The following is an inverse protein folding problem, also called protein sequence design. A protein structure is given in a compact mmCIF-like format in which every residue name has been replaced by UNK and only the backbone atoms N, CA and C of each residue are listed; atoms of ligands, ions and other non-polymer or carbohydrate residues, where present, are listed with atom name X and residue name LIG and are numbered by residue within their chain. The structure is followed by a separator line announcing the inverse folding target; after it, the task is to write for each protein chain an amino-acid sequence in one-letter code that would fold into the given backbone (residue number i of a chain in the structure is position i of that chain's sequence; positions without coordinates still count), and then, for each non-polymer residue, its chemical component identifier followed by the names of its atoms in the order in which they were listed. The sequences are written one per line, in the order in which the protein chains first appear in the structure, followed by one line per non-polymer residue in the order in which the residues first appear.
data_IF_534482079916
#
_entry.id   IF_534482079916
#
_cell.length_a   1.000
_cell.length_b   1.000
_cell.length_c   1.000
_cell.angle_alpha   90.00
_cell.angle_beta   90.00
_cell.angle_gamma   90.00
#
_symmetry.space_group_name_H-M   'P 1'
#
loop_
_entity.id
_entity.type
_entity.pdbx_description
1 polymer ?
#
# COMPACT_ATOMS: atom_id res chain seq x y z
N UNK A 1 15.87 -59.41 12.02
CA UNK A 1 16.24 -58.02 12.51
C UNK A 1 16.90 -57.80 11.26
N UNK A 2 18.42 -58.36 10.30
CA UNK A 2 18.82 -58.06 9.84
C UNK A 2 18.09 -57.27 8.29
N UNK A 3 17.17 -57.98 7.96
CA UNK A 3 16.43 -57.73 6.70
C UNK A 3 15.76 -56.50 6.68
N UNK A 4 15.20 -55.71 8.03
CA UNK A 4 14.43 -54.69 8.54
C UNK A 4 15.31 -53.71 8.42
N UNK A 5 16.57 -53.72 9.05
CA UNK A 5 17.45 -52.72 9.18
C UNK A 5 18.20 -52.35 7.96
N UNK A 6 17.78 -52.97 6.62
CA UNK A 6 18.66 -52.94 5.44
C UNK A 6 17.60 -51.84 4.64
N UNK A 7 16.36 -52.53 4.69
CA UNK A 7 15.21 -51.84 4.32
C UNK A 7 14.46 -50.55 4.78
N UNK A 8 14.91 -50.42 5.86
CA UNK A 8 14.57 -49.14 6.41
C UNK A 8 16.18 -48.08 6.26
N UNK A 9 17.71 -48.47 6.22
CA UNK A 9 18.62 -47.67 5.47
C UNK A 9 18.18 -47.45 3.99
N UNK A 10 17.75 -48.53 3.68
CA UNK A 10 17.21 -48.30 1.70
C UNK A 10 16.14 -46.76 1.81
N UNK A 11 15.10 -47.38 2.87
CA UNK A 11 14.37 -46.06 2.51
C UNK A 11 14.72 -44.94 2.89
N UNK A 12 15.61 -45.09 4.17
CA UNK A 12 16.00 -43.59 4.61
C UNK A 12 16.88 -43.04 3.22
N UNK A 13 17.86 -43.54 2.61
CA UNK A 13 17.99 -42.91 2.28
C UNK A 13 17.45 -42.32 0.78
N UNK A 14 16.47 -43.21 0.52
CA UNK A 14 15.71 -42.74 -1.10
C UNK A 14 15.06 -42.33 -0.37
N UNK A 15 14.68 -41.67 0.72
CA UNK A 15 13.66 -40.42 1.12
C UNK A 15 14.64 -38.93 1.33
N UNK A 16 15.77 -38.92 1.55
CA UNK A 16 16.92 -38.18 1.39
C UNK A 16 17.40 -37.58 -0.04
N UNK A 17 17.01 -38.62 -0.87
CA UNK A 17 17.90 -38.32 -2.22
C UNK A 17 16.45 -37.71 -3.03
N UNK A 18 15.38 -38.13 -2.56
CA UNK A 18 13.66 -37.04 -2.70
C UNK A 18 13.93 -36.12 -2.31
N UNK A 19 13.93 -35.77 -1.23
CA UNK A 19 14.41 -34.82 -0.42
C UNK A 19 14.92 -33.55 -1.02
N UNK A 20 16.36 -34.04 -1.65
CA UNK A 20 17.47 -33.61 -1.86
C UNK A 20 17.08 -32.72 -3.82
N UNK A 21 16.07 -33.75 -4.39
CA UNK A 21 15.53 -33.45 -5.34
C UNK A 21 14.76 -32.20 -5.83
N UNK A 22 13.95 -32.29 -4.82
CA UNK A 22 12.58 -31.60 -4.27
C UNK A 22 13.61 -30.31 -3.74
N UNK A 23 14.35 -30.31 -2.97
CA UNK A 23 15.21 -28.70 -2.78
C UNK A 23 16.01 -28.31 -4.09
N UNK A 24 16.62 -28.97 -4.99
CA UNK A 24 17.16 -28.36 -6.20
C UNK A 24 16.25 -28.60 -7.09
N UNK A 25 15.23 -28.60 -6.94
CA UNK A 25 13.79 -28.32 -8.25
C UNK A 25 13.28 -26.88 -7.69
N UNK A 26 13.09 -26.86 -5.80
CA UNK A 26 12.80 -25.40 -5.49
C UNK A 26 13.52 -24.30 -5.72
N UNK A 27 14.99 -24.11 -5.46
CA UNK A 27 16.01 -23.77 -5.55
C UNK A 27 16.42 -23.27 -7.14
N UNK A 28 16.11 -24.16 -7.99
CA UNK A 28 16.03 -23.97 -9.39
C UNK A 28 14.73 -23.03 -10.21
N UNK A 29 13.71 -23.44 -9.50
CA UNK A 29 11.82 -23.02 -9.80
C UNK A 29 12.26 -21.31 -8.95
N UNK A 30 12.80 -21.27 -7.96
CA UNK A 30 13.08 -20.22 -6.98
C UNK A 30 13.99 -18.92 -8.07
N UNK A 31 15.09 -19.53 -7.99
CA UNK A 31 16.32 -18.66 -8.84
C UNK A 31 15.66 -17.95 -10.37
N UNK A 32 14.72 -18.99 -11.15
CA UNK A 32 14.05 -18.60 -11.62
C UNK A 32 12.81 -17.45 -11.96
N UNK A 33 12.36 -17.81 -11.10
CA UNK A 33 10.97 -16.64 -10.24
C UNK A 33 11.73 -15.12 -10.35
N UNK A 34 12.67 -15.53 -9.41
CA UNK A 34 13.08 -13.99 -9.12
C UNK A 34 14.06 -13.67 -10.15
N UNK A 35 14.67 -14.10 -11.49
CA UNK A 35 15.09 -13.49 -12.47
C UNK A 35 14.32 -13.12 -13.37
N UNK A 36 12.83 -13.50 -13.55
CA UNK A 36 11.52 -13.01 -13.99
C UNK A 36 11.25 -12.22 -13.70
N UNK A 37 10.97 -11.56 -12.10
CA UNK A 37 10.24 -10.56 -11.17
C UNK A 37 11.47 -9.49 -11.54
N UNK A 38 13.22 -9.44 -11.18
CA UNK A 38 13.80 -8.54 -11.46
C UNK A 38 13.66 -7.94 -13.07
N UNK A 39 13.98 -9.04 -14.05
CA UNK A 39 13.57 -8.12 -15.80
C UNK A 39 12.15 -7.61 -15.82
N UNK A 40 10.74 -7.95 -15.16
CA UNK A 40 9.76 -7.13 -15.17
C UNK A 40 9.97 -6.17 -13.97
N UNK A 41 10.47 -6.04 -13.01
CA UNK A 41 10.76 -4.43 -12.51
C UNK A 41 11.47 -3.67 -13.10
N UNK A 42 13.08 -4.45 -13.76
CA UNK A 42 13.43 -3.18 -14.72
C UNK A 42 12.97 -2.79 -15.96
N UNK A 43 11.38 -3.36 -16.16
CA UNK A 43 11.40 -2.92 -17.50
C UNK A 43 10.30 -1.79 -17.11
N UNK A 44 9.55 -2.14 -15.73
CA UNK A 44 8.67 -0.94 -14.93
C UNK A 44 9.44 0.74 -14.96
N UNK A 45 10.37 -0.14 -14.35
CA UNK A 45 11.70 1.44 -13.68
C UNK A 45 12.12 1.86 -14.77
N UNK A 46 12.38 1.21 -16.38
CA UNK A 46 12.70 2.32 -17.47
C UNK A 46 11.65 2.90 -17.97
N UNK A 47 10.29 2.77 -17.37
CA UNK A 47 9.21 3.82 -17.50
C UNK A 47 9.25 4.86 -16.71
N UNK A 48 9.47 4.28 -15.04
CA UNK A 48 9.72 6.03 -14.44
C UNK A 48 10.53 6.24 -14.95
N UNK A 49 11.20 6.24 -14.84
CA UNK A 49 12.87 7.11 -15.71
C UNK A 49 12.52 8.07 -16.55
N UNK A 50 11.71 7.94 -17.74
CA UNK A 50 11.09 8.64 -18.38
C UNK A 50 10.18 10.50 -18.18
N UNK A 51 9.84 9.46 -16.70
CA UNK A 51 8.86 10.53 -16.17
C UNK A 51 9.98 11.86 -14.96
N UNK A 52 10.93 11.10 -15.10
CA UNK A 52 12.17 11.97 -14.03
C UNK A 52 12.86 12.76 -14.89
N UNK A 53 13.12 11.95 -16.65
CA UNK A 53 13.55 12.96 -17.20
C UNK A 53 13.15 14.16 -17.54
N UNK A 54 11.92 14.07 -17.78
CA UNK A 54 10.70 15.03 -17.91
C UNK A 54 10.38 16.04 -16.94
N UNK A 55 10.89 15.87 -15.45
CA UNK A 55 10.55 16.50 -14.20
C UNK A 55 12.15 17.94 -14.46
N UNK A 56 13.47 16.72 -14.83
CA UNK A 56 14.36 17.65 -14.41
C UNK A 56 14.58 18.68 -15.57
N UNK A 57 14.48 18.28 -16.92
CA UNK A 57 13.85 19.08 -18.12
C UNK A 57 12.80 19.80 -18.14
N UNK A 58 11.98 19.91 -17.54
CA UNK A 58 10.84 21.11 -16.97
C UNK A 58 11.29 22.24 -15.81
N UNK A 59 12.57 21.69 -14.52
CA UNK A 59 13.11 22.82 -14.01
C UNK A 59 14.03 23.49 -14.13
N UNK A 60 14.54 23.03 -15.71
CA UNK A 60 15.86 23.91 -17.02
C UNK A 60 14.89 24.51 -17.76
N UNK A 61 13.96 24.57 -17.94
CA UNK A 61 13.40 24.98 -18.63
C UNK A 61 12.78 26.61 -18.52
N UNK A 62 13.40 28.05 -19.23
CA UNK A 62 12.97 29.05 -18.71
C UNK A 62 11.73 29.94 -18.99
N UNK A 63 10.98 29.21 -20.30
CA UNK A 63 9.52 29.78 -20.74
C UNK A 63 8.50 28.55 -20.07
N UNK A 64 7.73 29.54 -19.26
CA UNK A 64 7.00 28.90 -18.28
C UNK A 64 6.07 28.23 -18.77
N UNK A 65 6.05 28.41 -20.03
CA UNK A 65 4.68 27.50 -21.09
C UNK A 65 5.43 26.32 -21.34
N UNK A 66 6.52 26.12 -21.75
CA UNK A 66 7.18 25.04 -22.09
C UNK A 66 7.13 24.13 -20.64
N UNK A 67 7.88 24.79 -19.89
CA UNK A 67 7.85 24.35 -18.14
C UNK A 67 6.66 23.39 -17.72
N UNK A 68 5.52 24.03 -18.23
CA UNK A 68 4.22 23.50 -17.67
C UNK A 68 3.42 22.19 -18.30
N UNK A 69 3.93 22.59 -19.73
CA UNK A 69 4.23 21.84 -20.49
C UNK A 69 4.46 20.16 -20.48
N UNK A 70 5.58 20.24 -20.57
CA UNK A 70 6.40 19.06 -19.28
C UNK A 70 5.94 18.49 -18.32
N UNK A 71 5.81 19.54 -17.22
CA UNK A 71 5.19 18.88 -16.21
C UNK A 71 3.91 18.45 -16.14
N UNK A 72 2.87 18.67 -17.46
CA UNK A 72 2.15 17.95 -17.47
C UNK A 72 2.18 16.82 -18.50
N UNK A 73 3.59 16.88 -18.98
CA UNK A 73 3.34 15.44 -19.67
C UNK A 73 4.22 14.47 -18.70
N UNK A 74 4.47 14.93 -17.64
CA UNK A 74 5.58 14.09 -16.76
C UNK A 74 4.31 13.31 -15.50
N UNK A 75 3.42 14.15 -15.32
CA UNK A 75 2.23 14.13 -14.77
C UNK A 75 1.31 12.68 -15.25
N UNK A 76 1.14 12.85 -17.07
CA UNK A 76 0.36 12.02 -17.32
C UNK A 76 0.99 10.58 -17.60
N UNK A 77 2.37 10.64 -18.09
CA UNK A 77 3.08 9.67 -17.70
C UNK A 77 3.53 8.89 -16.66
N UNK A 78 3.65 9.73 -15.40
CA UNK A 78 3.50 8.63 -13.90
C UNK A 78 1.85 8.17 -13.76
N UNK A 79 0.75 8.90 -14.50
CA UNK A 79 -0.19 7.96 -14.28
C UNK A 79 -0.51 7.01 -15.28
N UNK A 80 0.16 6.93 -16.17
CA UNK A 80 0.05 5.62 -17.33
C UNK A 80 0.97 4.73 -16.63
N UNK A 81 2.35 4.85 -15.75
CA UNK A 81 2.96 3.76 -15.41
C UNK A 81 1.85 3.06 -14.33
N UNK A 82 1.20 4.28 -13.77
CA UNK A 82 0.55 3.70 -12.51
C UNK A 82 -0.84 2.60 -13.18
N UNK A 83 -0.93 3.00 -14.20
CA UNK A 83 -2.11 2.02 -14.70
C UNK A 83 -1.14 0.76 -14.90
N UNK A 84 -0.47 1.20 -16.18
CA UNK A 84 -0.22 -0.04 -16.82
C UNK A 84 0.43 -1.52 -15.72
N UNK A 85 1.41 -0.33 -14.49
CA UNK A 85 1.49 -1.42 -13.60
C UNK A 85 0.20 -1.96 -12.33
N UNK A 86 -0.43 -1.62 -12.42
CA UNK A 86 -2.02 -2.25 -11.50
C UNK A 86 -3.11 -2.90 -12.57
N UNK A 87 -2.77 -2.49 -14.16
CA UNK A 87 -3.34 -3.85 -15.13
C UNK A 87 -2.99 -5.28 -15.25
N UNK A 88 -1.16 -4.80 -14.50
CA UNK A 88 -0.77 -6.20 -15.40
C UNK A 88 -0.98 -6.89 -14.04
N UNK A 89 -0.90 -6.39 -12.58
CA UNK A 89 -1.47 -7.51 -11.77
C UNK A 89 -3.02 -7.17 -11.04
N UNK A 90 -4.08 -7.03 -12.45
CA UNK A 90 -4.98 -7.10 -11.96
C UNK A 90 -6.08 -8.46 -11.51
N UNK A 91 -5.67 -9.43 -12.04
CA UNK A 91 -6.08 -10.97 -11.95
C UNK A 91 -5.45 -11.51 -10.46
N UNK A 92 -4.68 -10.45 -9.75
CA UNK A 92 -3.86 -10.97 -8.28
C UNK A 92 -5.04 -10.65 -7.27
N UNK A 93 -4.75 -11.28 -5.79
CA UNK A 93 -5.58 -10.76 -4.79
C UNK A 93 -4.32 -9.65 -4.38
N UNK A 94 -5.02 -8.89 -3.72
CA UNK A 94 -4.90 -7.26 -3.22
C UNK A 94 -3.89 -6.76 -4.26
N UNK A 95 -3.90 -6.99 -5.50
CA UNK A 95 -3.15 -5.51 -6.29
C UNK A 95 -3.34 -4.45 -5.83
N UNK A 96 -4.61 -4.02 -5.84
CA UNK A 96 -4.97 -2.56 -5.35
C UNK A 96 -4.52 -1.68 -3.96
N UNK A 97 -3.60 -2.91 -3.78
CA UNK A 97 -2.55 -1.83 -2.42
C UNK A 97 -1.15 -2.15 -3.25
N UNK A 98 -1.17 -2.35 -4.91
CA UNK A 98 -0.16 -1.76 -5.33
C UNK A 98 0.24 -0.29 -5.75
N UNK A 99 -1.22 0.37 -5.91
CA UNK A 99 -1.21 1.66 -5.97
C UNK A 99 -1.03 2.40 -5.25
N UNK A 100 -1.16 2.13 -3.56
CA UNK A 100 -0.74 2.60 -2.52
C UNK A 100 0.63 2.45 -1.80
N UNK A 101 1.41 1.78 -2.16
CA UNK A 101 2.80 1.28 -1.94
C UNK A 101 4.02 1.98 -3.11
N UNK A 102 3.31 2.78 -4.09
CA UNK A 102 3.88 3.28 -5.51
C UNK A 102 3.52 4.32 -5.42
N UNK A 103 2.21 4.86 -4.43
CA UNK A 103 2.11 6.32 -3.99
C UNK A 103 2.68 6.77 -2.71
N UNK A 104 3.78 5.72 -2.29
CA UNK A 104 4.40 5.38 -0.46
C UNK A 104 5.79 5.85 -1.35
N UNK A 105 6.27 5.23 -2.09
CA UNK A 105 7.60 5.40 -2.64
C UNK A 105 7.87 6.34 -3.65
N UNK A 106 6.78 6.66 -4.68
CA UNK A 106 7.34 7.33 -5.89
C UNK A 106 6.73 9.25 -5.44
N UNK A 107 5.84 9.03 -4.60
CA UNK A 107 5.46 9.82 -4.05
C UNK A 107 4.62 11.35 -5.27
N UNK A 108 3.51 10.40 -5.88
CA UNK A 108 2.99 11.08 -7.08
C UNK A 108 2.11 12.18 -6.66
N UNK A 109 1.25 11.80 -5.72
CA UNK A 109 0.47 12.84 -5.16
C UNK A 109 0.65 13.69 -3.93
N UNK A 110 1.81 13.07 -3.35
CA UNK A 110 2.31 13.79 -1.88
C UNK A 110 1.10 14.36 -1.28
N UNK A 111 0.31 13.37 -0.60
CA UNK A 111 -1.13 13.81 0.18
C UNK A 111 -0.58 15.03 1.24
N UNK A 112 -1.05 15.93 1.47
CA UNK A 112 -1.39 16.77 2.91
C UNK A 112 -2.10 16.03 3.73
N UNK A 113 -3.25 15.27 3.51
CA UNK A 113 -3.90 14.55 4.51
C UNK A 113 -4.51 12.89 3.80
N UNK A 114 -3.95 12.64 4.48
CA UNK A 114 -4.16 10.95 4.11
C UNK A 114 -5.14 9.83 4.95
N UNK A 115 -6.17 9.04 4.41
CA UNK A 115 -6.14 8.01 5.08
C UNK A 115 -6.21 6.80 5.04
N UNK A 116 -5.71 6.40 7.11
CA UNK A 116 -5.06 5.20 6.94
C UNK A 116 -6.60 4.22 8.00
N UNK A 117 -6.53 2.75 7.66
CA UNK A 117 -7.75 2.28 8.46
C UNK A 117 -7.81 1.35 8.08
N UNK A 118 -8.73 0.21 8.54
CA UNK A 118 -9.07 -1.36 7.87
C UNK A 118 -9.26 -1.29 6.62
N UNK A 119 -10.74 -2.39 6.06
CA UNK A 119 -11.29 -2.42 4.40
C UNK A 119 -12.14 -1.25 4.98
N UNK A 120 -12.38 -1.12 5.73
CA UNK A 120 -13.90 0.29 5.69
C UNK A 120 -13.25 1.38 5.14
N UNK A 121 -12.39 1.84 5.69
CA UNK A 121 -11.67 3.26 5.23
C UNK A 121 -11.48 2.72 3.41
N UNK A 122 -10.36 2.02 3.05
CA UNK A 122 -10.14 1.17 1.69
C UNK A 122 -10.95 1.26 1.10
N UNK A 123 -12.28 0.71 1.49
CA UNK A 123 -13.76 0.88 0.23
C UNK A 123 -14.43 1.75 0.92
N UNK A 124 -14.56 2.25 1.68
CA UNK A 124 -15.80 3.58 2.35
C UNK A 124 -15.39 4.98 1.52
N UNK A 125 -13.87 5.49 2.10
CA UNK A 125 -13.50 6.62 1.86
C UNK A 125 -13.20 7.07 0.19
N UNK A 126 -13.76 7.96 -0.47
CA UNK A 126 -13.20 8.01 -2.20
C UNK A 126 -12.52 9.33 -1.88
N UNK A 127 -11.38 9.80 -1.95
CA UNK A 127 -10.65 11.30 -2.12
C UNK A 127 -11.11 12.37 -3.06
N UNK A 128 -11.84 11.58 -4.02
CA UNK A 128 -12.39 12.23 -5.04
C UNK A 128 -13.54 13.24 -5.21
N UNK A 129 -14.44 12.81 -3.64
CA UNK A 129 -15.50 13.96 -3.35
C UNK A 129 -15.44 14.76 -2.04
N UNK A 130 -13.90 14.10 -1.31
CA UNK A 130 -13.77 14.91 -0.19
C UNK A 130 -12.68 16.25 -1.26
N UNK A 131 -11.50 15.89 -1.79
CA UNK A 131 -11.36 16.75 -2.80
C UNK A 131 -12.15 18.30 -3.69
N UNK A 132 -13.06 17.88 -3.83
CA UNK A 132 -14.34 18.56 -4.27
C UNK A 132 -14.78 19.11 -3.46
N UNK A 133 -14.63 19.55 -2.36
CA UNK A 133 -15.33 20.40 -1.03
C UNK A 133 -14.17 20.71 -0.45
N UNK A 134 -12.97 20.61 -0.19
CA UNK A 134 -11.47 20.95 0.48
C UNK A 134 -10.23 20.87 -0.60
N UNK A 135 -10.68 21.54 -2.00
CA UNK A 135 -9.29 21.81 -2.90
C UNK A 135 -8.22 22.11 -2.30
N UNK A 136 -8.04 22.99 -1.07
CA UNK A 136 -6.73 23.47 -0.42
C UNK A 136 -5.87 22.59 -0.29
N UNK A 137 -6.36 21.01 -0.13
CA UNK A 137 -5.67 20.10 0.50
C UNK A 137 -5.87 18.97 -0.13
N UNK A 138 -4.39 17.75 -0.13
CA UNK A 138 -4.36 16.70 -1.26
C UNK A 138 -4.58 15.97 -0.27
N UNK A 139 -5.42 14.65 -0.94
CA UNK A 139 -5.59 13.55 0.14
C UNK A 139 -5.18 11.96 -0.93
N UNK A 140 -5.02 11.11 0.21
CA UNK A 140 -4.62 10.05 -0.42
C UNK A 140 -5.23 8.87 0.32
N UNK A 141 -5.93 7.42 -0.02
CA UNK A 141 -6.61 6.49 0.76
C UNK A 141 -5.10 5.34 1.13
N UNK A 142 -4.88 5.43 2.14
CA UNK A 142 -3.82 4.28 2.65
C UNK A 142 -4.86 3.32 3.30
N UNK A 143 -5.90 3.29 3.45
CA UNK A 143 -6.61 1.96 3.93
C UNK A 143 -6.34 0.14 3.53
N UNK A 144 -6.22 -0.53 4.25
CA UNK A 144 -5.71 -1.44 3.81
C UNK A 144 -6.59 -2.68 4.53
N UNK A 145 -7.54 -3.67 3.44
CA UNK A 145 -7.86 -4.73 4.06
C UNK A 145 -7.46 -5.42 5.53
N UNK A 146 -8.11 -5.59 5.96
CA UNK A 146 -7.60 -6.53 7.40
C UNK A 146 -6.48 -6.07 8.35
N UNK A 147 -5.90 -4.64 8.09
CA UNK A 147 -4.78 -3.83 8.86
C UNK A 147 -5.04 -3.76 10.60
N UNK A 148 -4.37 -4.58 10.92
CA UNK A 148 -4.41 -4.12 13.11
C UNK A 148 -3.31 -3.06 12.70
N UNK A 149 -3.49 -2.36 14.49
CA UNK A 149 -2.41 -1.70 14.75
C UNK A 149 -1.29 -2.03 14.36
N UNK A 150 -1.00 -3.00 14.69
CA UNK A 150 0.53 -3.73 14.65
C UNK A 150 1.34 -3.92 13.38
N UNK A 151 0.52 -3.84 12.21
CA UNK A 151 0.56 -3.69 11.14
C UNK A 151 0.92 -1.98 10.66
N UNK A 152 0.16 -1.30 10.72
CA UNK A 152 -0.01 0.37 11.15
C UNK A 152 1.75 0.61 11.47
N UNK A 153 2.47 0.01 12.80
CA UNK A 153 3.21 0.47 12.98
C UNK A 153 4.41 -0.24 12.17
N UNK A 154 4.72 -0.84 11.41
CA UNK A 154 5.52 -1.57 10.60
C UNK A 154 5.63 -0.83 9.37
N UNK A 155 4.05 -0.13 8.68
CA UNK A 155 3.96 0.22 7.74
C UNK A 155 4.52 1.78 7.83
N UNK A 156 4.53 2.31 9.24
CA UNK A 156 4.98 4.17 9.26
C UNK A 156 6.35 3.87 9.20
N UNK A 157 7.20 2.66 9.62
CA UNK A 157 8.64 2.94 9.69
C UNK A 157 8.72 2.81 8.75
N UNK A 158 8.13 2.49 7.44
CA UNK A 158 8.49 1.91 5.86
C UNK A 158 7.92 3.41 5.22
N UNK A 159 6.92 3.72 5.49
CA UNK A 159 6.54 5.11 4.99
C UNK A 159 7.79 6.19 5.37
N UNK A 160 7.99 6.46 6.37
CA UNK A 160 8.76 7.34 7.28
C UNK A 160 10.08 7.10 6.52
N UNK A 161 10.81 5.87 7.02
CA UNK A 161 12.13 5.44 6.85
C UNK A 161 12.75 4.97 5.56
N UNK A 162 11.90 4.08 4.79
CA UNK A 162 12.74 3.91 3.61
C UNK A 162 12.24 4.13 2.60
N UNK A 163 10.56 4.69 2.60
CA UNK A 163 9.85 5.16 1.29
C UNK A 163 10.62 6.81 1.06
N UNK A 164 10.58 7.68 2.56
CA UNK A 164 11.07 8.50 3.23
C UNK A 164 9.36 9.87 2.33
N UNK A 165 8.54 8.91 2.55
CA UNK A 165 7.34 10.22 2.17
C UNK A 165 7.09 11.29 3.03
N UNK A 166 6.67 12.60 2.54
CA UNK A 166 6.54 14.12 3.07
C UNK A 166 5.83 13.88 4.03
N UNK A 167 5.81 14.13 5.72
CA UNK A 167 5.17 13.96 6.85
C UNK A 167 3.77 14.96 6.20
N UNK A 168 2.76 13.81 6.56
CA UNK A 168 1.01 14.55 6.14
C UNK A 168 1.21 15.55 7.03
N UNK A 169 0.31 16.47 6.95
CA UNK A 169 -0.45 17.67 7.95
C UNK A 169 -1.54 16.69 8.95
N UNK A 170 -2.41 16.03 8.23
CA UNK A 170 -2.97 15.54 8.98
C UNK A 170 -3.36 13.89 8.97
N UNK A 171 -3.58 13.33 9.85
CA UNK A 171 -3.96 11.93 9.52
C UNK A 171 -4.91 11.50 10.32
N UNK A 172 -6.00 11.20 8.86
CA UNK A 172 -7.53 10.82 9.32
C UNK A 172 -7.38 8.83 9.41
N UNK A 173 -7.51 8.74 10.81
CA UNK A 173 -7.33 7.36 10.69
C UNK A 173 -9.32 6.74 11.14
N UNK A 174 -9.36 5.95 10.02
CA UNK A 174 -10.25 5.28 10.19
C UNK A 174 -10.67 3.93 10.81
N UNK A 175 -11.07 4.09 12.71
CA UNK A 175 -11.09 3.46 13.32
C UNK A 175 -12.21 2.72 13.31
N UNK A 176 -12.02 1.18 13.61
CA UNK A 176 -13.27 0.27 14.06
C UNK A 176 -13.11 -0.33 15.22
N UNK A 177 -14.47 -0.67 15.59
CA UNK A 177 -14.67 -1.20 17.29
C UNK A 177 -13.89 -2.30 17.19
N UNK A 178 -13.61 -3.38 15.97
CA UNK A 178 -13.29 -4.71 15.86
C UNK A 178 -11.25 -4.33 15.62
N UNK A 179 -10.67 -3.04 15.00
CA UNK A 179 -9.51 -2.98 14.77
C UNK A 179 -8.67 -3.49 15.32
N UNK A 180 -8.42 -4.34 16.73
CA UNK A 180 -7.87 -4.70 17.01
C UNK A 180 -7.66 -5.92 17.34
N UNK A 181 -9.37 -6.98 17.18
CA UNK A 181 -9.19 -8.14 16.66
C UNK A 181 -8.31 -8.86 15.71
N UNK A 182 -7.50 -9.27 15.87
CA UNK A 182 -6.51 -10.67 15.27
C UNK A 182 -6.93 -11.41 14.12
N UNK A 183 -8.05 -11.83 14.91
CA UNK A 183 -8.45 -12.76 14.72
C UNK A 183 -9.36 -12.56 13.24
N UNK A 184 -10.21 -11.35 13.10
CA UNK A 184 -10.84 -10.90 12.23
C UNK A 184 -10.15 -10.27 11.19
N UNK A 185 -8.93 -9.47 11.36
CA UNK A 185 -7.91 -9.11 10.90
C UNK A 185 -6.44 -9.41 10.93
N UNK A 186 -6.45 -10.13 9.75
CA UNK A 186 -5.32 -11.28 9.46
C UNK A 186 -3.86 -10.31 9.15
N UNK A 187 -4.12 -9.03 8.33
CA UNK A 187 -3.26 -8.50 7.74
C UNK A 187 -1.59 -8.08 8.66
N UNK A 188 -0.47 -8.37 7.97
CA UNK A 188 0.86 -8.81 8.94
C UNK A 188 1.91 -7.73 7.36
N UNK A 189 2.60 -6.72 8.43
CA UNK A 189 3.59 -6.25 6.96
C UNK A 189 4.22 -7.48 5.99
N UNK A 190 4.41 -8.43 6.62
CA UNK A 190 5.24 -9.28 6.13
C UNK A 190 4.50 -9.92 5.01
N UNK A 191 3.16 -9.96 5.14
CA UNK A 191 2.39 -10.35 3.58
C UNK A 191 2.83 -9.53 2.76
N UNK A 192 3.27 -8.37 2.93
CA UNK A 192 3.53 -7.26 1.78
C UNK A 192 5.12 -6.99 1.19
N UNK A 193 5.73 -7.53 1.82
CA UNK A 193 7.26 -7.27 2.10
C UNK A 193 8.17 -8.44 0.96
N UNK A 194 7.40 -9.49 0.73
CA UNK A 194 8.02 -10.59 -0.29
C UNK A 194 8.20 -10.00 -1.64
N UNK A 195 9.42 -10.35 -2.38
CA UNK A 195 9.82 -9.68 -3.67
C UNK A 195 8.85 -9.42 -4.81
N UNK A 196 7.50 -10.13 -4.72
CA UNK A 196 6.95 -10.16 -5.48
C UNK A 196 5.46 -9.40 -5.54
N UNK A 197 5.33 -8.69 -4.13
CA UNK A 197 4.73 -8.05 -2.73
C UNK A 197 4.61 -6.50 -3.39
N UNK A 198 3.36 -5.76 -3.31
CA UNK A 198 3.91 -4.77 -3.48
C UNK A 198 5.05 -3.73 -2.82
N UNK A 199 5.24 -3.94 -1.05
CA UNK A 199 6.44 -3.54 -0.70
C UNK A 199 8.00 -4.23 -1.29
N UNK A 200 7.67 -5.30 -1.66
CA UNK A 200 9.11 -5.59 -2.07
C UNK A 200 9.20 -5.39 -3.89
N UNK A 201 8.13 -5.31 -4.90
CA UNK A 201 8.37 -4.62 -5.74
C UNK A 201 8.86 -3.48 -5.76
N UNK A 202 8.61 -2.22 -4.79
CA UNK A 202 8.90 -1.36 -4.49
C UNK A 202 10.52 -1.15 -4.51
N UNK A 203 10.55 -1.33 -3.14
CA UNK A 203 12.37 -1.93 -2.66
C UNK A 203 13.15 -2.04 -3.62
N UNK A 204 12.73 -3.03 -4.43
CA UNK A 204 13.61 -3.56 -5.90
C UNK A 204 13.91 -2.52 -6.96
N UNK A 205 12.30 -1.70 -7.42
CA UNK A 205 13.07 -0.30 -8.01
C UNK A 205 13.42 0.49 -7.44
N UNK A 206 13.55 0.89 -6.50
CA UNK A 206 14.44 2.05 -5.41
C UNK A 206 15.44 1.47 -6.06
N UNK A 207 16.34 -0.01 -5.58
CA UNK A 207 17.42 -0.84 -5.50
C UNK A 207 17.99 -0.40 -7.06
N UNK A 208 17.27 -0.57 -8.17
CA UNK A 208 17.72 -0.41 -9.47
C UNK A 208 18.06 0.86 -9.58
N UNK A 209 17.23 1.69 -9.64
CA UNK A 209 17.50 3.73 -9.61
C UNK A 209 18.90 3.92 -8.60
N UNK A 210 18.92 3.60 -7.79
CA UNK A 210 20.12 3.96 -6.84
C UNK A 210 21.27 3.08 -7.73
N UNK A 211 21.23 1.95 -8.63
CA UNK A 211 22.14 0.95 -9.51
C UNK A 211 22.53 1.85 -10.80
N UNK A 212 21.69 2.55 -11.12
CA UNK A 212 21.32 3.24 -12.23
C UNK A 212 22.34 4.91 -12.09
N UNK A 213 21.73 5.41 -10.79
CA UNK A 213 22.43 6.46 -10.79
C UNK A 213 23.80 6.20 -10.40
N UNK A 214 24.00 5.46 -9.46
CA UNK A 214 25.62 5.07 -9.70
C UNK A 214 26.51 4.93 -11.14
N UNK A 215 25.80 4.07 -11.54
CA UNK A 215 26.90 3.79 -12.82
C UNK A 215 26.50 4.70 -13.96
N UNK A 216 26.07 5.89 -13.51
CA UNK A 216 26.17 7.04 -14.55
C UNK A 216 27.06 8.16 -14.25
N UNK A 217 27.72 8.12 -12.79
CA UNK A 217 28.50 8.81 -12.54
C UNK A 217 29.85 8.79 -13.44
N UNK A 218 30.19 10.25 -13.43
CA UNK A 218 31.50 10.13 -14.58
C UNK A 218 32.33 9.45 -13.96
N UNK A 219 33.32 8.75 -14.57
CA UNK A 219 34.46 8.13 -13.64
C UNK A 219 34.94 9.25 -13.28
N UNK A 220 35.13 8.83 -12.04
CA UNK A 220 36.14 10.34 -11.57
C UNK A 220 37.44 11.03 -12.39
N UNK A 221 37.27 12.13 -12.76
CA UNK A 221 38.73 12.28 -13.76
C UNK A 221 39.92 12.40 -13.00
N UNK A 222 40.37 11.31 -13.12
CA UNK A 222 42.13 10.79 -12.19
C UNK A 222 42.61 12.14 -12.18
N UNK A 223 42.38 13.14 -11.41
CA UNK A 223 43.04 14.14 -11.31
C UNK A 223 43.72 14.40 -10.14
N UNK A 224 44.77 13.71 -10.37
CA UNK A 224 46.10 13.37 -9.29
C UNK A 224 46.88 14.28 -8.41
N UNK A 225 45.99 15.32 -8.57
CA UNK A 225 46.62 16.52 -7.83
C UNK A 225 45.55 17.49 -6.74
N UNK A 226 45.16 17.42 -5.94
CA UNK A 226 44.88 18.23 -4.94
C UNK A 226 44.21 17.51 -3.55
N UNK A 227 44.82 17.00 -2.71
CA UNK A 227 44.01 16.30 -1.42
C UNK A 227 44.58 17.55 -0.39
N UNK A 228 43.99 18.54 -0.05
CA UNK A 228 43.34 18.50 1.18
C UNK A 228 42.00 19.74 1.12
N UNK A 229 41.71 19.18 2.32
CA UNK A 229 40.04 20.02 2.83
C UNK A 229 39.06 20.23 2.40
N UNK A 230 38.06 19.37 2.41
CA UNK A 230 36.76 19.31 2.88
C UNK A 230 36.09 17.64 3.54
N UNK A 231 36.40 17.52 5.03
CA UNK A 231 35.44 16.50 5.52
C UNK A 231 34.12 17.13 5.81
N UNK A 232 33.10 16.79 4.94
CA UNK A 232 31.70 17.32 5.60
C UNK A 232 31.36 15.61 5.58
N UNK A 233 30.46 15.18 6.75
CA UNK A 233 30.39 13.70 6.68
C UNK A 233 28.83 14.09 6.62
N UNK A 234 28.57 13.30 5.15
CA UNK A 234 27.18 12.98 4.37
C UNK A 234 27.26 11.03 4.88
N UNK A 235 26.66 10.67 6.52
CA UNK A 235 26.82 9.76 6.62
C UNK A 235 26.19 9.11 5.23
N UNK A 236 26.39 8.23 4.52
CA UNK A 236 25.97 7.23 3.53
C UNK A 236 24.82 6.52 3.98
N UNK A 237 23.94 6.34 3.62
CA UNK A 237 22.74 5.77 4.27
C UNK A 237 23.16 3.78 4.34
N UNK A 238 23.00 3.80 5.56
CA UNK A 238 22.94 2.07 6.52
C UNK A 238 22.26 1.01 5.27
N UNK A 239 23.01 0.72 4.36
CA UNK A 239 22.27 -0.56 3.56
C UNK A 239 22.18 -1.74 4.68
N UNK A 240 20.75 -1.77 4.85
CA UNK A 240 20.63 -2.99 5.42
C UNK A 240 20.31 -3.92 4.73
N UNK A 241 21.61 -4.83 4.67
CA UNK A 241 21.37 -6.11 4.10
C UNK A 241 20.08 -7.04 4.68
N UNK A 242 19.35 -7.33 3.41
CA UNK A 242 18.55 -8.30 3.21
C UNK A 242 18.73 -9.59 4.34
N UNK A 243 18.22 -9.54 5.20
CA UNK A 243 18.34 -10.95 5.67
C UNK A 243 17.51 -12.30 4.20
N UNK A 244 18.24 -13.51 4.68
CA UNK A 244 18.30 -14.15 4.22
C UNK A 244 17.04 -15.22 4.48
N UNK A 245 16.55 -15.83 3.99
CA UNK A 245 15.27 -16.83 4.20
C UNK A 245 15.69 -17.70 5.39
N UNK A 246 16.83 -18.41 5.66
CA UNK A 246 17.57 -19.22 6.45
C UNK A 246 18.14 -18.05 7.93
N UNK A 247 18.28 -16.49 7.94
CA UNK A 247 18.14 -15.89 8.91
C UNK A 247 16.74 -15.43 9.60
N UNK A 248 15.51 -15.31 8.87
CA UNK A 248 14.65 -15.43 8.92
C UNK A 248 13.37 -16.24 9.50
N UNK A 249 14.16 -17.46 9.28
CA UNK A 249 13.42 -18.64 9.80
C UNK A 249 14.05 -19.21 11.12
N UNK A 250 15.99 -18.61 11.85
CA UNK A 250 16.75 -18.58 12.78
C UNK A 250 15.35 -18.16 13.46
N UNK A 251 15.19 -16.21 13.35
CA UNK A 251 14.94 -15.52 13.67
C UNK A 251 13.29 -15.91 14.49
N UNK A 252 12.64 -16.50 13.77
CA UNK A 252 11.55 -17.03 14.04
C UNK A 252 10.92 -18.37 14.61
N UNK A 253 12.70 -19.16 14.77
CA UNK A 253 12.44 -19.93 15.74
C UNK A 253 13.12 -19.47 16.91
N UNK A 254 14.10 -18.65 16.96
CA UNK A 254 14.49 -17.97 18.12
C UNK A 254 13.37 -17.30 19.23
N UNK A 255 12.28 -16.26 18.48
CA UNK A 255 10.83 -15.96 18.72
C UNK A 255 10.03 -16.77 19.47
N UNK A 256 9.70 -17.66 18.39
CA UNK A 256 8.32 -19.01 18.21
C UNK A 256 8.42 -19.66 19.21
N UNK A 257 9.97 -20.50 19.15
CA UNK A 257 10.43 -21.68 19.15
C UNK A 257 10.26 -22.76 18.38
N UNK A 258 10.67 -23.90 18.28
CA UNK A 258 11.04 -25.01 17.23
C UNK A 258 9.87 -25.52 16.52
N UNK A 259 8.83 -25.94 17.74
CA UNK A 259 7.36 -26.06 17.22
C UNK A 259 6.58 -25.41 17.19
N UNK A 260 6.72 -24.34 16.83
CA UNK A 260 6.22 -23.34 16.13
C UNK A 260 5.58 -23.47 14.72
N UNK A 261 5.37 -24.65 13.95
CA UNK A 261 5.79 -25.07 12.70
C UNK A 261 4.82 -24.07 11.58
N UNK A 262 3.84 -23.59 12.06
CA UNK A 262 3.01 -22.56 11.34
C UNK A 262 3.96 -21.23 11.06
N UNK A 263 4.36 -20.29 12.12
CA UNK A 263 5.31 -19.53 12.07
C UNK A 263 5.81 -19.78 10.69
N UNK A 264 6.97 -21.04 11.36
CA UNK A 264 7.99 -21.16 10.27
C UNK A 264 7.37 -21.24 9.15
N UNK A 265 6.42 -21.88 8.42
CA UNK A 265 5.89 -22.05 7.47
C UNK A 265 5.74 -20.96 6.75
N UNK A 266 4.80 -20.25 7.31
CA UNK A 266 4.78 -18.84 7.13
C UNK A 266 6.10 -18.01 6.57
N UNK A 267 7.27 -18.00 7.39
CA UNK A 267 8.13 -17.38 7.04
C UNK A 267 8.63 -18.13 5.35
N UNK A 268 8.92 -19.42 5.78
CA UNK A 268 9.26 -20.01 4.03
C UNK A 268 8.52 -19.71 3.25
N UNK A 269 7.40 -19.75 3.47
CA UNK A 269 6.25 -19.69 2.07
C UNK A 269 6.09 -18.16 1.83
N UNK A 270 6.58 -17.30 2.54
CA UNK A 270 6.14 -15.68 2.27
C UNK A 270 7.84 -15.06 1.81
N UNK A 271 9.35 -15.39 2.34
CA UNK A 271 10.29 -15.35 1.61
C UNK A 271 10.50 -15.96 0.62
N UNK A 272 9.90 -17.40 -0.11
CA UNK A 272 10.62 -17.63 -1.18
C UNK A 272 9.40 -17.45 -2.48
N UNK A 273 10.36 -16.67 -3.55
CA UNK A 273 9.34 -16.48 -4.57
C UNK A 273 8.70 -17.19 -5.48
N UNK A 274 8.90 -18.03 -5.85
CA UNK A 274 8.04 -19.48 -6.30
C UNK A 274 6.98 -20.39 -5.21
N UNK A 275 6.73 -19.90 -4.20
CA UNK A 275 5.46 -19.99 -3.27
C UNK A 275 4.86 -18.89 -3.22
N UNK A 276 5.35 -17.83 -2.98
CA UNK A 276 4.64 -16.29 -2.80
C UNK A 276 3.84 -15.85 -4.28
N UNK A 277 4.62 -16.42 -5.46
CA UNK A 277 4.12 -15.65 -6.68
C UNK A 277 3.99 -17.05 -7.43
N UNK A 278 3.18 -18.13 -6.55
CA UNK A 278 2.66 -19.17 -7.60
C UNK A 278 1.88 -19.14 -8.65
N UNK A 279 0.90 -17.84 -8.17
CA UNK A 279 -0.03 -17.41 -9.77
C UNK A 279 0.74 -17.25 -10.98
N UNK A 280 1.81 -16.90 -10.27
CA UNK A 280 2.65 -16.40 -11.62
C UNK A 280 3.59 -17.41 -12.28
N UNK A 281 3.82 -18.34 -12.07
CA UNK A 281 4.64 -19.78 -12.41
C UNK A 281 3.90 -19.70 -13.87
N UNK A 282 2.73 -19.58 -14.47
CA UNK A 282 2.77 -20.05 -16.10
C UNK A 282 3.37 -18.71 -16.74
N UNK A 283 2.97 -17.27 -16.38
CA UNK A 283 3.89 -16.23 -16.63
C UNK A 283 5.40 -16.11 -16.64
N UNK A 284 6.36 -16.76 -15.83
CA UNK A 284 7.62 -17.12 -15.58
C UNK A 284 7.79 -18.23 -16.64
N UNK A 285 7.19 -19.29 -16.44
CA UNK A 285 6.81 -20.22 -18.24
C UNK A 285 7.24 -19.77 -19.69
N UNK A 286 6.10 -18.53 -19.72
CA UNK A 286 5.88 -18.37 -21.28
C UNK A 286 7.21 -16.90 -21.33
N UNK A 287 7.85 -16.04 -19.83
CA UNK A 287 9.06 -15.54 -20.33
C UNK A 287 9.91 -16.05 -20.61
N UNK A 288 10.24 -17.23 -19.98
CA UNK A 288 11.46 -18.34 -20.11
C UNK A 288 11.39 -18.77 -21.37
N UNK A 289 10.26 -19.55 -22.51
CA UNK A 289 9.91 -20.26 -23.17
C UNK A 289 10.61 -18.82 -24.30
N UNK A 290 9.65 -17.56 -24.18
CA UNK A 290 9.86 -16.76 -25.28
C UNK A 290 11.16 -16.02 -25.39
N UNK A 291 12.40 -16.47 -25.07
CA UNK A 291 13.37 -15.99 -24.78
C UNK A 291 13.62 -14.58 -23.61
N UNK A 292 13.34 -15.05 -22.42
CA UNK A 292 13.11 -13.00 -21.24
C UNK A 292 13.02 -12.32 -22.02
N UNK A 293 11.43 -12.18 -23.08
CA UNK A 293 11.38 -10.60 -23.45
C UNK A 293 9.59 -10.47 -22.24
N UNK A 294 10.00 -9.27 -21.72
CA UNK A 294 8.77 -8.82 -20.70
C UNK A 294 8.19 -7.86 -22.01
N UNK A 295 6.90 -8.23 -21.62
CA UNK A 295 6.16 -7.33 -22.83
C UNK A 295 4.63 -6.56 -22.21
N UNK A 296 5.24 -5.28 -21.86
CA UNK A 296 4.07 -3.99 -21.15
C UNK A 296 3.28 -3.93 -22.14
N UNK A 297 2.26 -4.28 -22.25
CA UNK A 297 1.15 -3.25 -22.94
C UNK A 297 0.93 -2.02 -22.45
N UNK A 298 1.40 -1.04 -23.29
CA UNK A 298 1.33 0.39 -22.67
C UNK A 298 -0.64 0.46 -22.95
N UNK A 299 -1.41 1.29 -21.97
CA UNK A 299 -2.61 1.53 -22.52
C UNK A 299 -2.43 2.76 -23.37
N UNK A 300 -3.33 3.12 -24.32
CA UNK A 300 -2.99 4.07 -25.35
C UNK A 300 -3.63 5.21 -24.57
N UNK A 301 -2.48 6.13 -24.69
CA UNK A 301 -2.35 7.40 -23.59
C UNK A 301 -3.68 7.98 -23.97
N UNK A 302 -4.08 8.87 -22.71
CA UNK A 302 -5.61 9.75 -22.65
C UNK A 302 -4.82 11.32 -22.65
N UNK A 303 -4.19 12.04 -23.76
CA UNK A 303 -3.71 13.36 -22.86
C UNK A 303 -5.02 14.05 -23.03
N UNK A 304 -4.87 15.03 -21.85
CA UNK A 304 -5.76 16.10 -22.29
C UNK A 304 -5.73 16.88 -23.28
N UNK A 305 -7.13 17.20 -24.53
CA UNK A 305 -7.07 17.73 -25.43
C UNK A 305 -6.77 19.29 -25.00
N UNK A 306 -5.78 19.85 -24.87
CA UNK A 306 -5.58 21.02 -24.28
C UNK A 306 -5.64 21.86 -25.27
N UNK A 307 -6.88 21.93 -26.72
CA UNK A 307 -6.68 23.04 -27.74
C UNK A 307 -7.39 24.29 -27.86
N UNK A 308 -5.89 25.18 -27.84
CA UNK A 308 -6.17 26.32 -28.29
C UNK A 308 -6.10 27.88 -27.44
N UNK A 309 -5.81 27.04 -25.99
CA UNK A 309 -5.13 28.12 -25.06
C UNK A 309 -4.01 27.80 -24.21
N UNK A 310 -3.31 28.55 -23.78
CA UNK A 310 -2.51 28.54 -22.37
C UNK A 310 -2.19 27.52 -21.33
N UNK A 311 -1.46 27.10 -21.09
CA UNK A 311 -1.47 25.88 -19.51
C UNK A 311 -1.45 27.18 -18.65
N UNK A 312 -1.81 26.71 -17.67
CA UNK A 312 -2.05 27.27 -16.36
C UNK A 312 -1.40 25.91 -15.21
N UNK A 313 -0.88 26.34 -13.74
CA UNK A 313 -0.92 25.36 -13.08
C UNK A 313 -2.76 24.62 -12.32
N UNK A 314 -3.28 25.68 -12.77
CA UNK A 314 -4.61 24.21 -12.85
C UNK A 314 -4.68 23.58 -13.65
N UNK A 315 -3.94 23.61 -14.77
CA UNK A 315 -3.86 22.26 -15.67
C UNK A 315 -3.19 20.79 -15.32
N UNK A 316 -1.94 21.44 -14.05
CA UNK A 316 -1.21 20.31 -13.76
C UNK A 316 -1.97 19.10 -12.91
N UNK A 317 -2.98 18.89 -13.16
CA UNK A 317 -3.57 18.22 -12.48
C UNK A 317 -3.45 16.34 -12.93
N UNK A 318 -3.32 15.49 -12.20
CA UNK A 318 -3.38 13.99 -12.86
C UNK A 318 -4.91 13.56 -13.29
N UNK A 319 -4.16 13.19 -14.91
CA UNK A 319 -5.72 12.96 -15.44
C UNK A 319 -6.53 11.93 -14.73
N UNK A 320 -7.76 11.46 -14.88
CA UNK A 320 -8.86 10.74 -14.68
C UNK A 320 -8.93 10.02 -16.19
N UNK A 321 -8.79 8.52 -15.69
CA UNK A 321 -8.66 8.07 -17.14
C UNK A 321 -9.67 7.56 -17.03
N UNK A 322 -10.69 7.53 -18.55
CA UNK A 322 -11.71 6.87 -18.10
C UNK A 322 -11.67 5.58 -18.86
N UNK A 323 -11.80 4.71 -17.85
CA UNK A 323 -12.03 2.95 -17.95
C UNK A 323 -13.34 2.16 -18.16
N UNK A 324 -13.20 1.35 -19.37
CA UNK A 324 -14.28 0.37 -19.43
C UNK A 324 -14.32 -0.11 -17.94
N UNK A 325 -15.38 0.03 -17.26
CA UNK A 325 -15.70 -1.29 -15.95
C UNK A 325 -15.02 -2.23 -16.05
N UNK A 326 -13.99 -2.66 -15.12
CA UNK A 326 -13.32 -3.82 -14.90
C UNK A 326 -13.22 -4.76 -13.42
N UNK A 327 -13.61 -5.62 -13.21
CA UNK A 327 -13.51 -6.09 -12.01
C UNK A 327 -12.25 -7.30 -11.92
N UNK A 328 -12.11 -7.41 -10.47
CA UNK A 328 -10.61 -8.22 -10.60
C UNK A 328 -11.76 -9.72 -9.50
N UNK A 329 -11.35 -10.81 -9.25
CA UNK A 329 -11.69 -12.07 -8.63
C UNK A 329 -12.49 -11.93 -7.68
N UNK A 330 -12.46 -10.64 -6.70
CA UNK A 330 -13.05 -10.45 -5.25
C UNK A 330 -13.74 -9.66 -5.80
N UNK A 331 -14.17 -9.34 -6.68
CA UNK A 331 -15.27 -8.13 -7.60
C UNK A 331 -14.83 -6.95 -7.11
N UNK A 332 -13.97 -6.42 -6.53
CA UNK A 332 -13.46 -4.98 -6.72
C UNK A 332 -14.04 -4.62 -8.48
N UNK A 333 -14.35 -3.21 -8.50
CA UNK A 333 -14.16 -2.17 -9.14
C UNK A 333 -12.86 -1.76 -9.84
N UNK A 334 -11.98 -1.92 -10.16
CA UNK A 334 -10.94 -1.66 -10.45
C UNK A 334 -10.53 -0.41 -11.04
N UNK A 335 -11.16 -0.41 -12.13
CA UNK A 335 -11.48 0.66 -13.43
C UNK A 335 -11.91 1.90 -12.99
N UNK A 336 -12.04 1.76 -11.42
CA UNK A 336 -12.84 3.19 -10.82
C UNK A 336 -11.88 3.73 -9.48
N UNK A 337 -10.80 3.08 -9.31
CA UNK A 337 -9.86 3.14 -8.29
C UNK A 337 -9.46 4.91 -8.42
N UNK A 338 -8.94 5.70 -7.33
CA UNK A 338 -9.08 6.80 -7.42
C UNK A 338 -8.04 7.39 -5.80
N UNK A 339 -6.71 7.50 -5.95
CA UNK A 339 -6.04 7.78 -4.89
C UNK A 339 -5.92 6.77 -3.65
N UNK A 340 -5.80 5.36 -4.10
CA UNK A 340 -5.82 4.10 -3.11
C UNK A 340 -7.21 4.23 -2.62
N UNK A 341 -8.54 4.41 -2.89
CA UNK A 341 -9.93 4.26 -2.83
C UNK A 341 -10.08 3.20 -3.67
N UNK A 342 -10.73 2.31 -3.59
CA UNK A 342 -11.58 0.69 -4.36
C UNK A 342 -12.89 0.64 -4.25
N UNK A 343 -13.75 0.64 -5.06
CA UNK A 343 -15.48 0.35 -4.51
C UNK A 343 -15.29 -1.28 -4.40
N UNK A 344 -16.15 -1.65 -3.31
CA UNK A 344 -16.46 -2.70 -3.26
C UNK A 344 -17.62 -2.86 -3.38
N UNK A 345 -18.51 -3.97 -4.78
CA UNK A 345 -19.69 -3.07 -5.15
C UNK A 345 -20.12 -4.96 -5.64
N UNK A 346 -20.68 -6.01 -4.44
CA UNK A 346 -21.46 -6.71 -4.76
C UNK A 346 -22.65 -6.67 -3.97
N UNK A 347 -23.71 -7.83 -4.27
CA UNK A 347 -24.98 -7.93 -4.19
C UNK A 347 -25.24 -7.77 -2.27
N UNK A 348 -25.65 -6.95 -1.32
CA UNK A 348 -25.87 -6.91 -0.27
C UNK A 348 -25.50 -9.12 -0.19
N UNK A 349 -24.77 -9.57 0.87
CA UNK A 349 -24.51 -10.70 1.60
C UNK A 349 -24.55 -11.08 2.79
N UNK A 350 -25.14 -9.88 3.49
CA UNK A 350 -25.08 -9.44 4.93
C UNK A 350 -26.16 -10.71 5.43
N UNK A 351 -26.34 -11.65 6.33
CA UNK A 351 -26.87 -11.73 7.45
C UNK A 351 -27.81 -11.41 8.60
N UNK A 352 -28.13 -11.11 8.94
CA UNK A 352 -28.68 -11.04 10.66
C UNK A 352 -28.08 -10.69 11.48
N UNK A 353 -26.84 -11.81 11.54
CA UNK A 353 -26.09 -12.57 12.50
C UNK A 353 -24.99 -11.82 13.50
N UNK A 354 -25.43 -11.85 14.97
CA UNK A 354 -24.81 -11.58 15.98
C UNK A 354 -23.43 -11.95 16.04
N UNK A 355 -22.46 -10.71 16.09
CA UNK A 355 -20.99 -10.64 15.57
C UNK A 355 -20.41 -10.15 16.64
N UNK A 356 -19.46 -10.74 17.52
CA UNK A 356 -18.43 -10.34 18.79
C UNK A 356 -16.74 -9.97 17.83
N UNK A 357 -16.17 -9.74 18.97
CA UNK A 357 -14.85 -9.73 18.30
C UNK A 357 -13.77 -10.07 19.74
N UNK A 358 -12.92 -10.42 19.15
CA UNK A 358 -11.76 -10.51 20.39
C UNK A 358 -11.24 -8.89 20.76
N UNK A 359 -10.85 -8.79 21.71
CA UNK A 359 -10.28 -7.85 22.58
C UNK A 359 -8.91 -7.79 22.98
N UNK A 360 -8.50 -7.31 21.89
CA UNK A 360 -6.50 -7.40 21.89
C UNK A 360 -6.41 -6.44 22.70
N UNK A 361 -5.37 -6.57 24.18
CA UNK A 361 -5.12 -5.26 24.57
C UNK A 361 -3.29 -5.34 23.98
N UNK A 362 -2.35 -6.46 23.22
CA UNK A 362 -1.71 -6.17 22.77
C UNK A 362 -1.58 -4.96 21.31
N UNK A 363 -2.83 -5.31 20.76
CA UNK A 363 -2.92 -4.01 19.46
C UNK A 363 -3.40 -3.05 19.95
N UNK A 364 -4.18 -2.67 20.85
CA UNK A 364 -4.24 -1.77 21.12
C UNK A 364 -2.62 -0.70 22.05
N UNK A 365 -2.35 -1.28 22.74
CA UNK A 365 -1.26 -0.76 22.98
C UNK A 365 -0.03 -0.10 21.68
N UNK A 366 -0.43 -0.57 20.24
CA UNK A 366 0.54 -0.88 19.16
C UNK A 366 -0.14 0.67 18.61
N UNK A 367 -1.65 0.68 18.96
CA UNK A 367 -2.67 1.68 18.61
C UNK A 367 -2.29 3.11 19.10
N UNK A 368 -2.06 2.88 20.52
CA UNK A 368 -1.34 4.04 21.43
C UNK A 368 0.18 4.26 21.14
N UNK A 369 0.94 3.36 20.60
CA UNK A 369 2.08 3.87 20.57
C UNK A 369 2.31 4.11 19.01
N UNK A 370 1.63 4.45 18.28
CA UNK A 370 1.79 4.88 16.70
C UNK A 370 0.85 6.36 16.99
N UNK A 371 -0.05 6.43 17.63
CA UNK A 371 -0.47 7.53 18.05
C UNK A 371 0.48 8.75 18.59
N UNK A 372 1.18 8.15 19.92
CA UNK A 372 2.42 8.59 19.99
C UNK A 372 3.50 9.29 18.85
N UNK A 373 3.96 7.96 18.24
CA UNK A 373 5.18 8.83 16.64
C UNK A 373 4.38 10.10 16.33
N UNK A 374 2.91 9.55 15.73
CA UNK A 374 1.90 10.61 14.96
C UNK A 374 2.37 11.93 15.53
N UNK A 375 2.19 12.12 17.08
CA UNK A 375 2.39 13.20 17.72
C UNK A 375 4.27 13.63 17.69
N UNK A 376 4.67 13.46 18.16
CA UNK A 376 6.19 13.40 17.97
C UNK A 376 6.71 13.85 16.03
N UNK A 377 6.12 13.82 15.61
CA UNK A 377 6.29 13.63 14.09
C UNK A 377 5.48 15.37 14.01
N UNK A 378 4.40 15.69 14.99
CA UNK A 378 3.93 16.87 14.59
C UNK A 378 2.49 16.65 13.84
N UNK A 379 2.33 15.45 13.53
CA UNK A 379 1.30 15.20 12.91
C UNK A 379 -0.17 15.11 13.34
N UNK A 380 -1.20 15.84 12.85
CA UNK A 380 -2.53 15.77 13.66
C UNK A 380 -3.10 14.39 13.14
N UNK A 381 -4.00 14.17 14.08
CA UNK A 381 -5.14 13.15 13.86
C UNK A 381 -6.29 13.44 14.21
N UNK A 382 -7.42 12.93 13.11
CA UNK A 382 -8.55 12.67 13.49
C UNK A 382 -9.35 11.48 13.04
N UNK A 383 -10.03 10.98 14.34
CA UNK A 383 -11.15 9.57 14.14
C UNK A 383 -12.29 9.58 13.41
N UNK A 384 -12.24 8.82 12.25
CA UNK A 384 -13.29 8.79 11.85
C UNK A 384 -13.78 7.10 11.82
N UNK A 385 -15.25 7.05 12.10
CA UNK A 385 -15.96 5.75 12.10
C UNK A 385 -16.78 5.45 10.65
N UNK A 386 -16.55 4.83 10.19
CA UNK A 386 -17.15 4.59 8.98
C UNK A 386 -18.60 4.53 9.47
N UNK A 387 -19.75 4.71 8.35
CA UNK A 387 -21.09 4.10 8.61
C UNK A 387 -20.85 2.48 8.49
N UNK A 388 -21.51 1.89 9.45
CA UNK A 388 -22.42 0.47 8.92
C UNK A 388 -23.61 0.61 9.03
N UNK A 389 -24.15 -0.70 8.78
CA UNK A 389 -25.90 -0.80 8.42
C UNK A 389 -26.53 -1.22 9.35
N UNK A 390 -27.17 -0.60 9.85
CA UNK A 390 -27.99 -0.56 10.94
C UNK A 390 -28.94 -1.97 11.19
N UNK A 391 -29.02 -2.72 10.26
CA UNK A 391 -29.85 -4.36 10.50
C UNK A 391 -29.18 -5.23 11.03
N UNK A 392 -28.03 -5.23 11.62
CA UNK A 392 -27.13 -6.32 12.23
C UNK A 392 -26.82 -5.95 13.81
N UNK A 393 -26.41 -7.00 14.63
CA UNK A 393 -25.88 -6.59 15.98
C UNK A 393 -24.46 -6.79 16.73
N UNK A 394 -23.72 -6.00 17.05
CA UNK A 394 -22.43 -6.53 17.87
C UNK A 394 -22.67 -6.39 19.02
N UNK A 395 -22.02 -7.64 19.89
CA UNK A 395 -22.33 -7.39 21.36
C UNK A 395 -20.82 -6.65 21.95
N UNK A 396 -19.99 -6.39 20.97
CA UNK A 396 -18.71 -5.59 21.77
C UNK A 396 -18.59 -4.01 21.07
N UNK A 397 -19.80 -3.93 20.07
CA UNK A 397 -19.43 -2.52 19.41
C UNK A 397 -19.54 -1.38 20.79
N UNK A 398 -20.51 -1.13 21.36
CA UNK A 398 -20.56 0.17 22.68
C UNK A 398 -19.77 -0.15 23.50
N UNK A 399 -18.93 -0.98 23.63
CA UNK A 399 -17.63 -1.06 24.36
C UNK A 399 -16.50 -0.72 23.97
N UNK A 400 -16.58 -1.27 23.03
CA UNK A 400 -14.95 -0.70 22.18
C UNK A 400 -15.35 0.91 21.73
N UNK A 401 -16.32 1.11 21.11
CA UNK A 401 -16.83 3.01 20.67
C UNK A 401 -16.50 3.86 21.67
N UNK A 402 -16.82 3.54 22.71
CA UNK A 402 -16.44 3.73 24.07
C UNK A 402 -15.33 4.20 24.54
N UNK A 403 -14.33 3.24 24.83
CA UNK A 403 -12.62 3.22 24.92
C UNK A 403 -12.22 4.23 23.68
N UNK A 404 -12.61 4.05 22.48
CA UNK A 404 -12.12 5.21 20.99
C UNK A 404 -12.86 6.20 21.87
N UNK A 405 -13.67 6.84 21.68
CA UNK A 405 -14.23 7.96 22.17
C UNK A 405 -13.21 8.86 23.83
N UNK A 406 -12.93 7.41 24.93
CA UNK A 406 -12.22 8.19 25.92
C UNK A 406 -11.15 8.14 25.73
N UNK A 407 -10.13 7.55 24.53
CA UNK A 407 -9.28 7.75 24.48
C UNK A 407 -8.75 9.26 23.91
N UNK A 408 -10.19 9.28 22.23
CA UNK A 408 -9.68 10.38 21.57
C UNK A 408 -10.34 11.64 22.76
N UNK A 409 -11.20 11.73 23.60
CA UNK A 409 -11.15 12.89 24.55
C UNK A 409 -9.61 12.94 25.38
N UNK A 410 -9.40 12.36 25.46
CA UNK A 410 -8.09 12.23 26.59
C UNK A 410 -6.92 12.89 25.60
N UNK A 411 -7.04 12.64 24.39
CA UNK A 411 -6.41 13.35 23.87
C UNK A 411 -6.02 14.46 22.96
N UNK A 412 -7.53 14.80 22.89
CA UNK A 412 -8.25 16.03 22.03
C UNK A 412 -8.27 16.25 20.93
N UNK A 413 -8.35 14.78 20.10
CA UNK A 413 -8.70 14.07 18.92
C UNK A 413 -9.66 14.55 18.67
N UNK A 414 -10.33 15.06 17.43
CA UNK A 414 -11.58 14.97 16.51
C UNK A 414 -12.17 13.40 16.56
N UNK A 415 -12.92 13.27 16.88
CA UNK A 415 -13.86 12.06 16.49
C UNK A 415 -15.52 12.41 15.90
N UNK A 416 -15.72 11.60 14.47
CA UNK A 416 -16.65 11.28 13.56
C UNK A 416 -17.49 10.37 13.60
N UNK A 417 -18.28 10.02 14.44
CA UNK A 417 -18.68 8.33 14.60
C UNK A 417 -19.93 8.09 13.86
N UNK A 418 -20.26 7.69 12.74
CA UNK A 418 -21.09 8.02 11.78
C UNK A 418 -22.15 6.06 11.85
N UNK A 419 -21.83 5.61 13.36
CA UNK A 419 -22.58 4.45 14.19
C UNK A 419 -23.06 5.22 15.39
N UNK A 420 -23.13 6.02 15.90
CA UNK A 420 -23.60 7.36 16.92
C UNK A 420 -24.20 8.49 16.64
N UNK A 421 -23.37 9.77 17.10
CA UNK A 421 -24.02 10.66 16.93
C UNK A 421 -24.29 11.12 15.23
N UNK A 422 -23.09 10.56 14.47
CA UNK A 422 -23.53 11.45 13.05
C UNK A 422 -24.01 10.14 12.19
N UNK A 423 -24.86 8.98 12.99
CA UNK A 423 -25.99 7.89 12.28
C UNK A 423 -26.79 8.58 11.16
N UNK A 424 -27.03 8.42 10.12
CA UNK A 424 -27.72 8.78 9.57
C UNK A 424 -28.86 7.53 8.65
N UNK A 425 -29.50 8.36 7.62
CA UNK A 425 -30.32 7.60 6.52
C UNK A 425 -29.44 6.35 5.87
N UNK A 426 -28.11 6.63 5.58
CA UNK A 426 -27.41 6.01 4.92
C UNK A 426 -27.38 5.06 5.55
N UNK A 427 -27.29 4.84 7.16
CA UNK A 427 -27.13 3.64 8.27
C UNK A 427 -28.32 2.59 7.53
N UNK A 428 -29.18 3.29 7.18
CA UNK A 428 -30.29 2.32 7.34
C UNK A 428 -30.88 1.63 5.78
N UNK A 429 -30.24 1.76 5.00
CA UNK A 429 -30.35 1.73 3.60
C UNK A 429 -29.38 0.54 3.03
N UNK A 430 -29.80 -0.67 3.10
CA UNK A 430 -28.90 -2.10 2.43
C UNK A 430 -28.18 -1.76 1.17
N UNK A 431 -28.68 -1.06 0.40
CA UNK A 431 -28.36 -0.46 -0.97
C UNK A 431 -26.91 0.13 -0.90
N UNK A 432 -26.74 1.11 0.14
CA UNK A 432 -25.51 1.11 0.31
C UNK A 432 -24.48 0.62 1.14
N UNK A 433 -24.79 -1.30 0.71
CA UNK A 433 -23.61 -2.05 1.60
C UNK A 433 -23.61 -3.18 0.59
N UNK A 434 -22.33 -3.59 0.54
CA UNK A 434 -21.79 -4.56 -0.15
C UNK A 434 -21.82 -5.70 1.32
N UNK A 435 -21.61 -5.59 2.44
CA UNK A 435 -21.94 -6.77 3.70
C UNK A 435 -22.22 -5.75 4.62
N UNK A 436 -22.63 -6.24 5.94
CA UNK A 436 -22.98 -5.18 7.13
C UNK A 436 -22.10 -4.04 7.60
N UNK A 437 -20.30 -4.25 7.42
CA UNK A 437 -19.44 -3.41 7.84
C UNK A 437 -19.41 -2.01 6.30
N UNK A 438 -19.31 -2.63 4.93
CA UNK A 438 -18.26 -2.40 3.99
C UNK A 438 -19.35 -1.43 3.41
N UNK A 439 -18.72 -0.23 2.44
CA UNK A 439 -20.09 0.21 1.65
C UNK A 439 -19.84 -0.34 0.33
N UNK A 440 -21.34 -0.49 -0.36
CA UNK A 440 -20.99 -0.24 -2.01
C UNK A 440 -20.65 0.89 -2.43
N UNK A 441 -20.17 0.65 -3.60
CA UNK A 441 -19.93 2.21 -4.30
C UNK A 441 -20.90 3.03 -4.20
N UNK A 442 -22.25 3.03 -4.19
CA UNK A 442 -23.35 3.87 -3.91
C UNK A 442 -23.19 4.71 -2.69
N UNK A 443 -22.94 3.23 -1.79
CA UNK A 443 -22.62 3.94 0.01
C UNK A 443 -21.37 4.61 -0.09
N UNK A 444 -20.43 4.44 0.00
CA UNK A 444 -18.90 5.29 -0.80
C UNK A 444 -19.09 6.42 -0.88
N UNK A 445 -19.57 6.39 -2.14
CA UNK A 445 -20.10 7.67 -2.97
C UNK A 445 -20.78 8.56 -1.94
N UNK A 446 -22.08 8.44 -1.40
CA UNK A 446 -22.75 9.12 -0.45
C UNK A 446 -21.91 9.80 0.79
N UNK A 447 -21.42 8.44 0.97
CA UNK A 447 -20.82 8.56 2.65
C UNK A 447 -19.61 9.39 2.49
N UNK A 448 -18.82 9.55 1.64
CA UNK A 448 -17.40 10.59 1.07
C UNK A 448 -17.90 12.03 0.91
N UNK A 449 -19.20 12.27 0.44
CA UNK A 449 -19.42 13.63 0.02
C UNK A 449 -20.04 14.19 1.57
N UNK A 450 -20.58 13.33 2.53
CA UNK A 450 -21.08 13.61 3.66
C UNK A 450 -19.81 13.51 4.97
N UNK A 451 -18.89 13.38 4.58
CA UNK A 451 -17.68 13.04 5.10
C UNK A 451 -16.91 14.56 4.70
N UNK A 452 -16.80 14.78 3.51
CA UNK A 452 -16.34 16.19 3.11
C UNK A 452 -16.72 17.59 3.41
N UNK A 453 -17.73 17.45 4.24
CA UNK A 453 -18.53 18.40 4.01
C UNK A 453 -18.11 18.82 5.94
N UNK A 454 -17.94 17.18 6.15
CA UNK A 454 -17.71 17.17 7.75
C UNK A 454 -16.47 17.31 8.48
N UNK A 455 -15.57 17.20 7.53
CA UNK A 455 -14.24 17.49 7.84
C UNK A 455 -13.59 18.83 7.89
N UNK A 456 -14.19 19.58 6.49
CA UNK A 456 -13.65 20.61 6.56
C UNK A 456 -13.82 21.83 7.59
N UNK A 457 -14.58 21.88 8.73
CA UNK A 457 -14.09 22.74 10.13
C UNK A 457 -13.39 22.13 10.76
N UNK A 458 -13.40 21.01 10.74
CA UNK A 458 -12.32 20.11 11.74
C UNK A 458 -10.61 20.21 11.23
N UNK A 459 -11.01 20.50 9.56
CA UNK A 459 -9.39 20.27 9.31
C UNK A 459 -9.14 21.45 9.49
N UNK A 460 -9.89 22.36 9.57
CA UNK A 460 -9.83 24.10 9.93
C UNK A 460 -9.31 24.33 11.12
N UNK A 461 -9.89 23.26 12.15
CA UNK A 461 -10.07 23.55 13.87
C UNK A 461 -8.25 23.04 14.11
N UNK A 462 -8.15 21.55 12.99
CA UNK A 462 -6.97 21.26 13.69
C UNK A 462 -5.57 21.76 13.22
N UNK A 463 -6.03 22.35 12.31
CA UNK A 463 -4.79 23.10 11.30
C UNK A 463 -4.65 24.50 11.79
N UNK A 464 -5.47 24.98 12.65
CA UNK A 464 -5.50 25.99 13.23
C UNK A 464 -5.59 27.57 11.99
N UNK A 465 -6.77 27.52 11.61
CA UNK A 465 -6.89 28.23 10.23
C UNK A 465 -8.19 28.70 10.59
N UNK A 466 -8.84 28.60 11.98
CA UNK A 466 -10.01 29.23 12.26
C UNK A 466 -9.59 30.57 13.09
N UNK A 467 -8.40 31.24 13.09
CA UNK A 467 -8.13 32.35 13.82
C UNK A 467 -7.06 33.57 13.01
N UNK A 468 -7.76 33.38 11.81
CA UNK A 468 -7.08 34.83 11.55
C UNK A 468 -8.25 35.80 10.53
N UNK A 469 -8.79 36.30 11.32
CA UNK A 469 -9.52 37.38 11.14
C UNK A 469 -9.77 38.53 11.59
#
# INVERSE_FOLDING_TARGET
MKQNTKNLIGLFFSGLIVIALAACAVVSANAMMKGFIADETRAVTAAAEAAERIRIAARETEDEQERLHLQLEELTLKAEQMEAFYQQYKDRHCYHYFGQYYEMYEQVYNADVIFIGTSHCAHGVNPAYIEEVNPEYSFFNFGLNGSVPSFYVDWYDIFKNEAHYPTPKVIVWCVDWFMCDTGWLWRRITFDTPSDMPIGIMRAIVKEEKRASAGAAPEPEKNETAAEEAEETVSAPVETKEKTVAELLRESVAEHGILAIDEHMTVLMLNNPIFSSRDRIPEMIRYYLKGRSVQIETPAPVTPKIEGRLLTEADLVLPTYQHKTLYDKDRNITSEYYKGYIPWDVPFGGGTTTVGCVHNRGEWRKFEKLLDQFEEDGIKVIFVECPEYTGWQSTDREIHNKELAELAQSRGIPFLNYNAELASDLNDDNRNYSDWGHLSKRGSTAFSKVLAEDLKPVLAEVLGENGAD
#
